data_IF_847927629223
#
_entry.id   IF_847927629223
#
_cell.length_a   1.000
_cell.length_b   1.000
_cell.length_c   1.000
_cell.angle_alpha   90.00
_cell.angle_beta   90.00
_cell.angle_gamma   90.00
#
_symmetry.space_group_name_H-M   'P 1'
#
loop_
_entity.id
_entity.type
_entity.pdbx_description
1 polymer ?
#
# COMPACT_ATOMS: atom_id res chain seq x y z
N UNK A 1 -4.22 -4.88 -19.45
CA UNK A 1 -2.79 -4.67 -18.53
C UNK A 1 -2.21 -5.47 -19.54
N UNK A 2 -0.83 -5.16 -19.18
CA UNK A 2 0.62 -5.84 -20.30
C UNK A 2 1.52 -6.73 -19.18
N UNK A 3 1.87 -7.30 -19.63
CA UNK A 3 3.17 -8.65 -18.77
C UNK A 3 3.45 -8.30 -17.67
N UNK A 4 3.32 -8.66 -16.66
CA UNK A 4 3.93 -8.92 -15.21
C UNK A 4 2.99 -7.47 -14.14
N UNK A 5 1.97 -6.64 -15.06
CA UNK A 5 1.40 -6.06 -14.35
C UNK A 5 0.21 -6.37 -13.38
N UNK A 6 -0.09 -6.67 -12.44
CA UNK A 6 -0.94 -6.89 -11.08
C UNK A 6 -2.12 -5.86 -10.89
N UNK A 7 -3.01 -6.44 -10.05
CA UNK A 7 -3.85 -5.52 -9.40
C UNK A 7 -4.35 -6.32 -8.31
N UNK A 8 -3.52 -6.06 -7.26
CA UNK A 8 -3.92 -6.39 -5.99
C UNK A 8 -4.78 -5.89 -4.75
N UNK A 9 -5.68 -6.41 -4.65
CA UNK A 9 -7.14 -5.89 -3.53
C UNK A 9 -6.79 -6.91 -2.56
N UNK A 10 -7.12 -6.05 -1.22
CA UNK A 10 -7.01 -6.56 0.31
C UNK A 10 -7.41 -5.77 1.29
N UNK A 11 -7.58 -5.72 2.37
CA UNK A 11 -8.06 -5.37 3.77
C UNK A 11 -6.63 -5.12 4.01
N UNK A 12 -6.67 -3.91 4.58
CA UNK A 12 -5.28 -2.98 5.29
C UNK A 12 -6.00 -2.03 6.67
N UNK A 13 -5.55 -2.87 7.50
CA UNK A 13 -5.39 -2.74 9.06
C UNK A 13 -4.34 -2.04 9.39
N UNK A 14 -4.95 -0.57 9.87
CA UNK A 14 -3.78 0.35 10.63
C UNK A 14 -4.94 0.96 11.72
N UNK A 15 -4.32 0.81 12.77
CA UNK A 15 -4.59 1.37 14.47
C UNK A 15 -6.02 0.86 14.68
N UNK A 16 -6.47 -0.35 14.36
CA UNK A 16 -7.64 -0.89 14.51
C UNK A 16 -8.73 -0.86 13.52
N UNK A 17 -8.97 -0.28 12.47
CA UNK A 17 -9.27 0.05 11.10
C UNK A 17 -8.94 -0.41 10.71
N UNK A 18 -9.92 -1.19 9.50
CA UNK A 18 -9.84 -2.06 8.46
C UNK A 18 -10.31 -0.93 7.18
N UNK A 19 -10.11 -0.94 6.28
CA UNK A 19 -10.22 -0.43 5.29
C UNK A 19 -9.81 -1.43 3.80
N UNK A 20 -10.77 -1.36 2.99
CA UNK A 20 -10.77 -2.23 1.67
C UNK A 20 -9.31 -1.27 0.88
N UNK A 21 -8.48 -1.68 -0.16
CA UNK A 21 -7.76 -0.91 -0.65
C UNK A 21 -7.16 -1.91 -2.17
N UNK A 22 -6.57 -0.98 -3.06
CA UNK A 22 -6.73 -1.85 -4.16
C UNK A 22 -5.00 -1.22 -4.91
N UNK A 23 -4.07 -2.01 -4.67
CA UNK A 23 -2.41 -0.96 -5.54
C UNK A 23 -2.03 -2.01 -6.76
N UNK A 24 -2.15 -1.39 -7.64
CA UNK A 24 -1.23 -1.91 -9.00
C UNK A 24 -0.02 -2.13 -8.18
N UNK A 25 0.17 -3.59 -8.95
CA UNK A 25 1.34 -4.06 -8.92
C UNK A 25 2.67 -4.66 -9.82
N UNK A 26 3.89 -4.56 -9.83
CA UNK A 26 4.55 -5.33 -10.94
C UNK A 26 5.74 -6.14 -10.24
N UNK A 27 5.51 -7.55 -10.70
CA UNK A 27 5.69 -8.65 -10.43
C UNK A 27 6.98 -9.04 -11.50
N UNK A 28 8.31 -9.20 -10.72
CA UNK A 28 9.22 -9.64 -11.54
C UNK A 28 9.83 -11.20 -10.67
N UNK A 29 10.37 -11.95 -11.61
CA UNK A 29 10.51 -13.16 -10.86
C UNK A 29 12.22 -13.65 -11.73
N UNK A 30 12.80 -13.74 -11.00
CA UNK A 30 14.37 -14.10 -11.29
C UNK A 30 14.58 -15.61 -10.78
N UNK A 31 14.67 -16.41 -11.19
CA UNK A 31 15.01 -17.65 -10.40
C UNK A 31 13.79 -18.22 -9.60
N UNK A 32 14.94 -17.96 -8.08
CA UNK A 32 13.67 -18.70 -7.22
C UNK A 32 13.01 -17.48 -6.42
N UNK A 33 13.21 -15.53 -7.25
CA UNK A 33 12.90 -15.03 -6.37
C UNK A 33 11.93 -13.89 -6.97
N UNK A 34 10.85 -13.49 -6.55
CA UNK A 34 9.85 -12.98 -6.67
C UNK A 34 10.32 -11.43 -5.88
N UNK A 35 10.25 -9.94 -7.12
CA UNK A 35 10.06 -8.62 -6.39
C UNK A 35 8.42 -8.18 -6.42
N UNK A 36 7.65 -7.16 -5.50
CA UNK A 36 6.72 -6.78 -6.75
C UNK A 36 6.67 -5.40 -5.49
N UNK A 37 6.52 -4.71 -6.60
CA UNK A 37 7.28 -3.08 -6.59
C UNK A 37 5.60 -2.29 -6.93
N UNK A 38 5.02 -1.41 -6.07
CA UNK A 38 3.85 -0.87 -5.83
C UNK A 38 3.97 0.18 -5.49
N UNK A 39 2.92 0.85 -5.76
CA UNK A 39 2.24 2.10 -4.92
C UNK A 39 0.80 2.42 -4.78
N UNK A 40 -0.29 2.68 -3.73
CA UNK A 40 -1.41 2.98 -4.06
C UNK A 40 -1.51 4.54 -2.86
N UNK A 41 -2.39 5.05 -2.58
CA UNK A 41 -3.01 6.18 -1.81
C UNK A 41 -3.97 5.81 -0.68
N UNK A 42 -3.73 6.07 0.26
CA UNK A 42 -4.97 6.27 1.55
C UNK A 42 -4.66 7.52 2.07
N UNK A 43 -5.93 7.98 2.86
CA UNK A 43 -6.29 8.61 3.59
C UNK A 43 -6.18 8.42 4.79
N UNK A 44 -5.28 9.51 5.10
CA UNK A 44 -4.57 9.22 6.28
C UNK A 44 -5.66 9.34 8.03
N UNK A 45 -7.07 9.89 7.70
CA UNK A 45 -8.05 10.41 8.57
C UNK A 45 -9.13 8.94 8.87
N UNK A 46 -9.44 8.22 7.69
CA UNK A 46 -9.77 6.86 7.69
C UNK A 46 -8.96 5.93 8.53
N UNK A 47 -8.08 6.03 8.85
CA UNK A 47 -7.35 5.07 10.09
C UNK A 47 -7.13 6.20 11.41
N UNK A 48 -7.57 7.49 11.53
CA UNK A 48 -7.47 8.18 12.53
C UNK A 48 -5.97 8.35 12.63
N UNK A 49 -5.30 8.80 11.44
CA UNK A 49 -3.77 9.05 11.91
C UNK A 49 -3.70 10.70 11.84
N UNK A 50 -3.38 11.31 12.88
CA UNK A 50 -3.22 12.94 12.89
C UNK A 50 -4.43 13.43 13.10
N UNK A 51 -4.14 13.11 14.68
CA UNK A 51 -5.82 13.49 15.50
C UNK A 51 -5.95 14.75 16.30
N UNK A 52 -6.50 15.82 16.57
CA UNK A 52 -6.23 16.70 17.02
C UNK A 52 -6.07 18.31 16.58
N UNK A 53 -4.40 18.87 17.37
CA UNK A 53 -4.46 19.82 16.24
C UNK A 53 -3.57 19.06 15.08
N UNK A 54 -3.39 18.01 14.68
CA UNK A 54 -3.42 17.43 13.01
C UNK A 54 -4.36 16.94 12.63
N UNK A 55 -5.57 17.42 12.67
CA UNK A 55 -6.82 16.79 12.39
C UNK A 55 -6.89 17.97 10.96
N UNK A 56 -6.38 18.95 10.86
CA UNK A 56 -6.24 20.13 9.65
C UNK A 56 -5.53 19.23 8.24
N UNK A 57 -6.51 19.56 7.37
CA UNK A 57 -5.26 18.75 6.19
C UNK A 57 -4.66 20.34 5.35
N UNK A 58 -4.94 20.97 5.91
CA UNK A 58 -4.23 22.47 5.34
C UNK A 58 -2.57 22.48 5.57
N UNK A 59 -2.19 22.17 7.24
CA UNK A 59 -1.16 21.66 7.10
C UNK A 59 -0.56 20.04 6.42
N UNK A 60 -1.07 19.64 7.05
CA UNK A 60 -0.70 17.90 6.29
C UNK A 60 -1.77 17.26 5.62
N UNK A 61 -1.62 17.11 4.25
CA UNK A 61 -2.45 16.48 3.42
C UNK A 61 -3.29 15.02 3.92
N UNK A 62 -4.21 15.16 3.59
CA UNK A 62 -5.20 13.70 4.21
C UNK A 62 -4.54 12.21 3.04
N UNK A 63 -3.99 12.41 2.27
CA UNK A 63 -3.37 11.56 1.12
C UNK A 63 -2.42 11.15 1.36
N UNK A 64 -1.81 10.09 1.82
CA UNK A 64 -0.82 9.65 1.99
C UNK A 64 -0.04 8.54 0.89
N UNK A 65 1.07 8.67 0.03
CA UNK A 65 1.21 7.75 -1.15
C UNK A 65 2.09 6.27 -0.42
N UNK A 66 1.48 5.01 -0.36
CA UNK A 66 1.84 3.80 0.09
C UNK A 66 3.01 3.67 -1.32
N UNK A 67 4.49 3.49 -0.70
CA UNK A 67 4.92 2.69 -1.70
C UNK A 67 5.87 1.48 -1.23
N UNK A 68 5.59 0.44 -1.85
CA UNK A 68 5.81 -0.93 -1.39
C UNK A 68 7.38 -1.72 -2.78
N UNK A 69 8.34 -1.94 -1.80
CA UNK A 69 9.03 -3.04 -2.79
C UNK A 69 9.37 -4.77 -1.83
N UNK A 70 8.36 -5.38 -1.96
CA UNK A 70 8.56 -6.78 -1.14
C UNK A 70 9.53 -7.55 -2.04
N UNK A 71 10.37 -8.64 -1.58
CA UNK A 71 11.32 -9.47 -2.02
C UNK A 71 10.72 -11.05 -1.39
N UNK A 72 10.16 -11.98 -1.97
CA UNK A 72 9.90 -13.18 -1.94
C UNK A 72 10.82 -14.13 -2.35
N UNK A 73 11.25 -14.57 -1.43
CA UNK A 73 11.69 -16.32 -1.97
C UNK A 73 11.14 -17.84 -1.78
N UNK A 74 11.47 -18.51 -2.75
CA UNK A 74 10.96 -19.41 -2.42
C UNK A 74 11.46 -20.16 -1.21
N UNK A 75 11.43 -19.77 0.29
CA UNK A 75 11.38 -20.86 1.45
C UNK A 75 11.48 -22.09 1.14
N UNK A 76 12.28 -23.03 1.46
CA UNK A 76 11.82 -24.74 1.58
C UNK A 76 11.06 -25.18 2.14
#
# INVERSE_FOLDING_TARGET
MGGNRYEVAGQLTIKGRTQAVTAPATVSIQGNNASFDGAFVIRRADFTIGEGAWADFGTVANEVQIRFHILATNGK
#
